data_IF_149991762185
#
_entry.id   IF_149991762185
#
_cell.length_a   1.000
_cell.length_b   1.000
_cell.length_c   1.000
_cell.angle_alpha   90.00
_cell.angle_beta   90.00
_cell.angle_gamma   90.00
#
_symmetry.space_group_name_H-M   'P 1'
#
loop_
_entity.id
_entity.type
_entity.pdbx_description
1 polymer ?
#
# COMPACT_ATOMS: atom_id res chain seq x y z
N UNK A 1 -4.11 -13.20 -1.24
CA UNK A 1 -4.51 -11.64 -1.80
C UNK A 1 -4.46 -10.69 -0.08
N UNK A 2 -3.04 -9.60 -0.04
CA UNK A 2 -3.60 -9.10 1.26
C UNK A 2 -2.80 -7.46 0.70
N UNK A 3 -2.25 -7.30 -0.57
CA UNK A 3 -2.23 -6.43 -1.01
C UNK A 3 -2.65 -4.88 -1.11
N UNK A 4 -4.19 -5.02 -1.51
CA UNK A 4 -5.00 -4.08 -1.36
C UNK A 4 -5.14 -3.20 0.02
N UNK A 5 -4.94 -3.91 1.05
CA UNK A 5 -5.04 -3.42 2.50
C UNK A 5 -3.70 -2.49 3.08
N UNK A 6 -2.15 -2.83 2.11
CA UNK A 6 -1.68 -1.84 2.46
C UNK A 6 -1.99 -0.48 2.01
N UNK A 7 -2.70 -0.29 0.64
CA UNK A 7 -3.21 1.26 0.41
C UNK A 7 -3.80 2.08 1.58
N UNK A 8 -4.85 1.39 1.93
CA UNK A 8 -5.35 1.44 3.59
C UNK A 8 -4.74 2.29 4.17
N UNK A 9 -3.30 1.36 4.76
CA UNK A 9 -2.92 2.35 5.85
C UNK A 9 -2.33 3.76 5.60
N UNK A 10 -2.45 3.79 4.27
CA UNK A 10 -1.45 5.44 3.76
C UNK A 10 -2.54 6.43 4.05
N UNK A 11 -2.51 7.23 5.42
CA UNK A 11 -3.68 8.58 5.90
C UNK A 11 -3.88 9.08 5.11
N UNK A 12 -4.68 9.03 4.32
CA UNK A 12 -5.36 10.07 3.35
C UNK A 12 -4.90 10.02 1.94
N UNK A 13 -5.29 8.66 1.61
CA UNK A 13 -5.30 8.20 0.48
C UNK A 13 -6.40 7.58 0.10
N UNK A 14 -7.59 7.72 0.59
CA UNK A 14 -8.83 7.10 0.75
C UNK A 14 -9.18 6.40 -0.65
N UNK A 15 -10.39 6.24 -0.95
CA UNK A 15 -10.99 5.10 -1.97
C UNK A 15 -10.48 5.76 -3.20
N UNK A 16 -10.82 7.28 -3.71
CA UNK A 16 -10.89 7.51 -4.73
C UNK A 16 -9.39 7.81 -5.54
N UNK A 17 -8.49 8.21 -4.33
CA UNK A 17 -7.15 7.97 -4.65
C UNK A 17 -6.66 6.89 -5.64
N UNK A 18 -6.62 5.74 -4.48
CA UNK A 18 -6.54 4.34 -4.33
C UNK A 18 -6.81 3.74 -5.77
N UNK A 19 -8.28 4.12 -6.51
CA UNK A 19 -8.55 4.11 -7.73
C UNK A 19 -7.89 4.13 -8.85
N UNK A 20 -7.91 5.67 -8.59
CA UNK A 20 -6.71 6.41 -9.56
C UNK A 20 -5.60 5.52 -9.78
N UNK A 21 -4.52 5.41 -8.70
CA UNK A 21 -3.15 4.54 -8.89
C UNK A 21 -3.47 3.22 -9.89
N UNK A 22 -4.63 2.31 -8.90
CA UNK A 22 -5.11 1.16 -9.17
C UNK A 22 -5.40 1.27 -11.23
N UNK A 23 -5.75 2.35 -11.77
CA UNK A 23 -6.35 2.48 -13.01
C UNK A 23 -4.75 2.93 -13.73
N UNK A 24 -3.93 3.52 -13.16
CA UNK A 24 -2.67 3.89 -14.09
C UNK A 24 -1.78 2.80 -13.48
N UNK A 25 -1.71 2.25 -13.17
CA UNK A 25 -0.36 1.26 -12.69
C UNK A 25 -1.39 -0.20 -12.78
N UNK A 26 -2.55 -0.40 -12.80
CA UNK A 26 -3.14 -1.72 -12.97
C UNK A 26 -2.97 -2.37 -11.45
N UNK A 27 -2.09 -2.93 -11.01
CA UNK A 27 -2.00 -3.18 -10.03
C UNK A 27 -1.24 -2.52 -8.63
N UNK A 28 -1.45 -2.98 -7.38
CA UNK A 28 -0.46 -2.78 -6.64
C UNK A 28 0.82 -3.48 -6.13
N UNK A 29 1.60 -4.05 -6.88
CA UNK A 29 2.44 -4.46 -6.90
C UNK A 29 3.56 -3.60 -8.12
N UNK A 30 2.23 -3.31 -9.35
CA UNK A 30 3.34 -2.23 -10.17
C UNK A 30 2.99 -0.83 -9.17
N UNK A 31 2.63 -0.21 -8.07
CA UNK A 31 2.19 0.97 -7.68
C UNK A 31 3.78 0.73 -7.16
N UNK A 32 4.04 -0.37 -6.11
CA UNK A 32 5.00 -0.79 -5.48
C UNK A 32 6.01 -0.31 -6.26
N UNK A 33 6.56 -1.15 -7.20
CA UNK A 33 7.59 -0.77 -8.47
C UNK A 33 7.69 0.50 -8.76
N UNK A 34 6.91 1.31 -9.06
CA UNK A 34 6.53 2.71 -9.39
C UNK A 34 7.81 3.96 -8.70
N UNK A 35 8.37 4.98 -9.18
CA UNK A 35 8.97 5.62 -8.61
C UNK A 35 8.00 7.22 -7.72
N UNK A 36 8.56 7.29 -6.62
CA UNK A 36 7.54 8.62 -6.68
C UNK A 36 7.20 9.51 -7.31
N UNK A 37 7.95 9.87 -8.57
CA UNK A 37 7.76 11.01 -9.53
C UNK A 37 6.32 10.55 -10.23
N UNK A 38 6.49 8.71 -10.59
CA UNK A 38 5.41 8.37 -11.05
C UNK A 38 3.83 8.56 -10.35
N UNK A 39 4.43 8.07 -8.83
CA UNK A 39 3.13 8.31 -8.35
C UNK A 39 2.79 9.80 -8.41
N UNK A 40 3.01 10.48 -7.82
CA UNK A 40 3.04 12.21 -8.03
C UNK A 40 2.18 12.74 -9.24
N UNK A 41 2.53 11.86 -10.54
CA UNK A 41 2.05 11.76 -11.39
C UNK A 41 0.59 11.95 -12.07
N UNK A 42 0.03 10.70 -10.50
CA UNK A 42 -1.31 10.46 -10.72
C UNK A 42 -2.31 11.77 -10.20
N UNK A 43 -3.25 12.04 -10.54
CA UNK A 43 -4.16 13.30 -10.22
C UNK A 43 -4.69 12.77 -9.09
N UNK A 44 -4.58 13.81 -8.31
CA UNK A 44 -5.02 13.66 -6.58
C UNK A 44 -3.76 13.60 -5.58
N UNK A 45 -2.52 12.52 -6.43
CA UNK A 45 -1.68 12.33 -5.87
C UNK A 45 -0.48 13.80 -5.62
N UNK A 46 -0.45 14.50 -4.81
CA UNK A 46 1.24 15.46 -4.37
C UNK A 46 2.24 14.36 -4.34
N UNK A 47 3.48 14.97 -4.14
CA UNK A 47 4.63 14.45 -4.00
C UNK A 47 4.90 14.07 -2.67
N UNK A 48 4.33 15.05 -1.63
CA UNK A 48 4.00 14.25 -0.33
C UNK A 48 3.30 12.93 0.02
N UNK A 49 2.14 13.05 -0.83
CA UNK A 49 1.41 11.80 -0.75
C UNK A 49 2.51 11.01 -1.50
N UNK A 50 2.57 10.78 -2.60
CA UNK A 50 3.99 9.81 -3.24
C UNK A 50 4.78 9.31 -2.07
N UNK A 51 5.70 10.29 -1.94
CA UNK A 51 6.53 9.96 -0.24
C UNK A 51 5.85 9.08 0.16
N UNK A 52 4.82 9.44 0.51
CA UNK A 52 4.31 8.61 1.81
C UNK A 52 4.07 7.25 1.52
N UNK A 53 3.03 7.11 0.50
CA UNK A 53 2.65 5.86 -0.82
C UNK A 53 4.54 4.90 -0.35
N UNK A 54 5.55 5.19 -0.71
CA UNK A 54 6.23 4.57 -1.56
C UNK A 54 7.35 4.07 0.28
N UNK A 55 7.12 5.10 0.80
CA UNK A 55 7.72 4.54 2.35
C UNK A 55 7.16 3.88 2.75
N UNK A 56 5.93 3.19 2.93
CA UNK A 56 4.84 2.58 3.81
C UNK A 56 4.84 1.44 2.86
N UNK A 57 5.14 1.16 1.20
CA UNK A 57 4.84 0.01 0.63
C UNK A 57 6.25 -0.47 0.94
N UNK A 58 7.42 0.35 0.91
CA UNK A 58 8.50 -0.60 1.36
C UNK A 58 8.74 -0.94 2.33
N UNK A 59 8.40 -0.31 3.59
CA UNK A 59 8.56 -0.81 4.80
C UNK A 59 7.73 -1.76 5.23
N UNK A 60 6.96 -2.22 4.68
CA UNK A 60 5.68 -3.48 4.58
C UNK A 60 6.75 -4.77 3.61
N UNK A 61 7.01 -4.65 3.23
CA UNK A 61 8.13 -5.48 1.92
C UNK A 61 8.74 -6.47 2.68
N UNK A 62 9.24 -6.11 3.84
CA UNK A 62 10.40 -6.54 5.09
C UNK A 62 8.97 -7.67 5.97
N UNK A 63 8.14 -7.45 6.63
CA UNK A 63 7.21 -8.25 7.23
C UNK A 63 5.90 -9.08 6.46
N UNK A 64 6.38 -9.97 5.73
CA UNK A 64 5.66 -11.30 5.31
C UNK A 64 6.33 -12.09 6.69
N UNK A 65 6.55 -12.05 7.55
CA UNK A 65 6.71 -12.74 8.82
C UNK A 65 6.40 -12.45 9.90
N UNK A 66 5.35 -11.74 10.47
CA UNK A 66 4.03 -11.75 11.47
C UNK A 66 2.88 -12.41 10.82
N UNK A 67 2.49 -13.92 10.66
CA UNK A 67 1.48 -14.81 11.44
C UNK A 67 1.59 -15.27 12.49
N UNK A 68 1.84 -14.25 13.85
CA UNK A 68 1.45 -14.68 15.56
C UNK A 68 0.87 -14.20 16.20
N UNK A 69 -0.72 -13.86 15.82
CA UNK A 69 -1.45 -13.28 16.59
C UNK A 69 -3.18 -14.04 15.94
N UNK A 70 -2.94 -15.37 16.37
CA UNK A 70 -4.76 -15.67 17.09
C UNK A 70 -3.85 -16.90 17.35
N UNK A 71 -3.12 -17.25 18.61
CA UNK A 71 -3.38 -18.45 19.49
C UNK A 71 -4.23 -18.35 20.32
N UNK A 72 -5.01 -19.40 19.99
CA UNK A 72 -6.12 -19.65 20.25
C UNK A 72 -5.78 -21.25 20.47
N UNK A 73 -5.40 -21.94 21.94
CA UNK A 73 -4.67 -22.41 22.26
C UNK A 73 -5.80 -23.55 22.20
N UNK A 74 -5.72 -25.08 21.45
CA UNK A 74 -6.81 -25.68 21.44
C UNK A 74 -6.74 -26.13 22.97
N UNK A 75 -7.32 -25.92 23.84
CA UNK A 75 -7.37 -26.43 25.48
C UNK A 75 -8.41 -27.76 25.83
N UNK A 76 -8.22 -28.70 25.81
CA UNK A 76 -9.04 -29.90 26.40
C UNK A 76 -10.19 -30.44 25.37
#
# INVERSE_FOLDING_TARGET
>A
MMLESLLDEVPGLGEVRRKSLLEVFGSVTAIRKATVSELAAVPGIGEKMAESIDIILRSNSSSDKYDMQTGEILDA
#
